data_IF_088091066189
#
_entry.id   IF_088091066189
#
_cell.length_a   1.000
_cell.length_b   1.000
_cell.length_c   1.000
_cell.angle_alpha   90.00
_cell.angle_beta   90.00
_cell.angle_gamma   90.00
#
_symmetry.space_group_name_H-M   'P 1'
#
loop_
_entity.id
_entity.type
_entity.pdbx_description
1 polymer ?
#
# COMPACT_ATOMS: atom_id res chain seq x y z
N UNK A 1 23.30 -14.49 -10.25
CA UNK A 1 21.39 -13.63 -10.47
C UNK A 1 21.40 -13.00 -9.24
N UNK A 2 21.01 -11.87 -9.09
CA UNK A 2 21.03 -11.04 -7.66
C UNK A 2 19.50 -11.08 -7.55
N UNK A 3 18.92 -11.67 -6.11
CA UNK A 3 17.64 -11.39 -5.71
C UNK A 3 17.24 -9.84 -5.32
N UNK A 4 16.31 -9.25 -6.05
CA UNK A 4 16.27 -8.56 -5.54
C UNK A 4 14.77 -8.24 -4.48
N UNK A 5 15.13 -7.63 -3.76
CA UNK A 5 13.38 -7.97 -3.02
C UNK A 5 12.64 -6.87 -3.35
N UNK A 6 11.57 -6.91 -4.04
CA UNK A 6 10.82 -6.31 -4.25
C UNK A 6 9.68 -6.04 -2.82
N UNK A 7 9.60 -4.25 -2.91
CA UNK A 7 8.90 -3.94 -1.88
C UNK A 7 7.38 -3.44 -2.64
N UNK A 8 6.31 -3.86 -1.56
CA UNK A 8 5.09 -3.40 -2.28
C UNK A 8 4.37 -2.17 -1.28
N UNK A 9 4.19 -1.52 -1.27
CA UNK A 9 3.55 0.02 0.20
C UNK A 9 1.98 -0.64 -0.42
N UNK A 10 1.66 -0.94 1.02
CA UNK A 10 0.21 -1.33 0.94
C UNK A 10 -0.58 -0.07 1.87
N UNK A 11 -1.68 0.71 1.31
CA UNK A 11 -2.03 1.46 1.88
C UNK A 11 -3.83 1.22 2.54
N UNK A 12 -4.02 1.03 3.49
CA UNK A 12 -5.57 0.65 3.94
C UNK A 12 -6.13 1.79 4.22
N UNK A 13 -7.58 1.99 4.06
CA UNK A 13 -7.84 2.98 4.19
C UNK A 13 -9.35 2.79 4.41
N UNK A 14 -10.10 4.20 5.29
CA UNK A 14 -11.30 3.84 5.15
C UNK A 14 -12.13 5.03 4.16
N UNK A 15 -12.96 3.93 3.60
CA UNK A 15 -13.73 4.81 2.64
C UNK A 15 -15.04 4.93 2.63
N UNK A 16 -15.45 6.40 3.48
CA UNK A 16 -16.62 7.29 3.96
C UNK A 16 -17.65 7.20 3.34
N UNK A 17 -17.21 6.97 1.37
CA UNK A 17 -18.77 7.48 0.88
C UNK A 17 -19.18 6.10 0.70
N UNK A 18 -18.58 4.74 1.46
CA UNK A 18 -19.05 3.30 0.40
C UNK A 18 -19.36 2.67 2.63
N UNK A 19 -18.57 3.40 2.94
CA UNK A 19 -18.50 2.72 4.80
C UNK A 19 -17.36 1.62 4.70
N UNK A 20 -16.53 0.97 3.68
CA UNK A 20 -15.78 0.17 3.51
C UNK A 20 -14.37 0.09 3.81
N UNK A 21 -13.91 -0.68 4.69
CA UNK A 21 -12.10 -0.30 4.45
C UNK A 21 -11.94 -1.32 3.44
N UNK A 22 -10.82 -0.33 2.52
CA UNK A 22 -10.40 -0.62 1.61
C UNK A 22 -8.87 -0.56 2.20
N UNK A 23 -8.19 -1.68 0.68
CA UNK A 23 -6.66 -1.55 0.78
C UNK A 23 -6.24 -1.37 -0.86
N UNK A 24 -5.31 -0.88 -0.81
CA UNK A 24 -4.42 -0.78 -2.26
C UNK A 24 -2.97 -0.32 -2.32
N UNK A 25 -2.63 -1.51 -3.57
CA UNK A 25 -0.69 -1.53 -3.12
C UNK A 25 -0.40 -0.58 -4.52
N UNK A 26 0.73 -0.39 -3.89
CA UNK A 26 2.05 0.82 -4.98
C UNK A 26 2.73 0.04 -4.88
N UNK A 27 4.18 0.34 -6.01
CA UNK A 27 5.16 0.13 -5.98
C UNK A 27 5.93 0.96 -5.44
N UNK A 28 5.73 2.22 -5.33
CA UNK A 28 6.54 3.02 -4.86
C UNK A 28 6.06 3.59 -3.38
N UNK A 29 7.04 4.32 -2.58
CA UNK A 29 6.59 4.84 -0.94
C UNK A 29 5.40 6.28 -1.03
N UNK A 30 6.30 7.04 -2.41
CA UNK A 30 5.79 8.22 -2.72
C UNK A 30 4.04 7.96 -2.86
N UNK A 31 3.96 7.27 -4.03
CA UNK A 31 2.87 7.09 -4.55
C UNK A 31 1.54 6.43 -3.53
N UNK A 32 2.35 5.58 -2.40
CA UNK A 32 1.04 5.60 -1.50
C UNK A 32 1.24 6.03 -0.70
N UNK A 33 2.11 6.92 0.06
CA UNK A 33 1.58 8.54 0.69
C UNK A 33 1.01 9.18 0.03
N UNK A 34 1.23 9.76 -0.91
CA UNK A 34 0.15 10.68 -1.88
C UNK A 34 -1.32 10.06 -1.38
N UNK A 35 -1.08 8.61 -2.39
CA UNK A 35 -2.44 8.46 -2.25
C UNK A 35 -3.35 7.93 -0.54
N UNK A 36 -2.62 8.30 0.16
CA UNK A 36 -3.16 8.37 1.60
C UNK A 36 -3.21 9.60 2.46
N UNK A 37 -2.46 10.47 1.78
CA UNK A 37 -2.65 12.39 1.85
C UNK A 37 -4.08 12.52 1.31
N UNK A 38 -4.54 12.02 0.55
CA UNK A 38 -5.60 12.15 -0.60
C UNK A 38 -6.71 11.61 -0.05
N UNK A 39 -6.76 10.52 0.36
CA UNK A 39 -7.70 9.53 1.05
C UNK A 39 -8.24 9.79 2.29
N UNK A 40 -7.41 10.81 3.35
CA UNK A 40 -7.49 11.31 4.44
C UNK A 40 -7.71 12.86 4.50
N UNK A 41 -8.47 13.00 3.96
CA UNK A 41 -9.42 14.24 4.17
C UNK A 41 -10.30 15.10 5.34
N UNK A 42 -11.06 14.14 5.97
CA UNK A 42 -11.60 14.24 6.33
C UNK A 42 -11.47 13.77 8.07
N UNK A 43 -12.35 14.13 8.82
CA UNK A 43 -12.02 13.95 10.61
C UNK A 43 -12.15 12.33 10.32
N UNK A 44 -13.27 11.56 9.28
CA UNK A 44 -13.80 10.54 9.84
C UNK A 44 -12.94 9.33 9.14
N UNK A 45 -12.40 9.91 8.54
CA UNK A 45 -11.23 9.10 7.23
C UNK A 45 -9.52 8.78 8.01
N UNK A 46 -9.01 8.06 7.93
CA UNK A 46 -7.81 7.29 7.94
C UNK A 46 -7.09 6.39 6.78
N UNK A 47 -6.08 6.61 7.17
CA UNK A 47 -5.35 5.50 6.21
C UNK A 47 -3.96 5.20 6.85
N UNK A 48 -3.36 4.01 6.58
CA UNK A 48 -2.48 3.86 7.04
C UNK A 48 -1.70 2.97 5.68
N UNK A 49 0.20 3.15 6.04
CA UNK A 49 0.71 2.96 4.82
C UNK A 49 1.38 2.07 5.68
N UNK A 50 1.51 0.60 4.97
CA UNK A 50 2.59 -0.50 5.46
C UNK A 50 3.33 -0.79 4.16
N UNK A 51 5.17 -1.01 4.91
CA UNK A 51 5.23 -1.53 3.71
C UNK A 51 5.22 -3.27 4.01
N UNK A 52 5.57 -3.66 2.70
CA UNK A 52 5.39 -5.47 2.69
C UNK A 52 6.59 -5.71 1.67
N UNK A 53 7.75 -6.44 2.46
CA UNK A 53 8.67 -6.89 1.48
C UNK A 53 8.36 -8.55 1.23
N UNK A 54 8.54 -8.26 0.13
CA UNK A 54 8.38 -9.83 -1.08
C UNK A 54 9.32 -10.11 -1.19
N UNK A 55 9.88 -11.03 -0.79
CA UNK A 55 10.55 -12.03 -1.44
C UNK A 55 10.51 -12.94 -2.57
N UNK A 56 10.85 -12.29 -3.82
CA UNK A 56 10.74 -13.02 -4.59
C UNK A 56 11.46 -14.79 -4.34
N UNK A 57 11.17 -15.85 -4.28
CA UNK A 57 11.52 -16.93 -4.40
C UNK A 57 11.46 -17.37 -5.78
N UNK A 58 12.84 -17.59 -6.69
CA UNK A 58 12.89 -17.55 -7.73
C UNK A 58 12.89 -19.56 -8.19
N UNK A 59 12.67 -20.13 -8.43
CA UNK A 59 12.58 -21.41 -8.35
C UNK A 59 13.22 -21.85 -10.10
N UNK A 60 14.35 -22.20 -9.91
CA UNK A 60 14.38 -22.44 -11.18
C UNK A 60 14.25 -23.74 -11.29
N UNK A 61 13.50 -24.40 -12.26
CA UNK A 61 12.92 -25.81 -12.69
C UNK A 61 13.92 -26.36 -13.58
#
# INVERSE_FOLDING_TARGET
MEKQPVQEFHVTYFDADCGLIRAESFDTKEEAERFASRNCTGEDSWAVVDVVAIEQVRIAA
#
